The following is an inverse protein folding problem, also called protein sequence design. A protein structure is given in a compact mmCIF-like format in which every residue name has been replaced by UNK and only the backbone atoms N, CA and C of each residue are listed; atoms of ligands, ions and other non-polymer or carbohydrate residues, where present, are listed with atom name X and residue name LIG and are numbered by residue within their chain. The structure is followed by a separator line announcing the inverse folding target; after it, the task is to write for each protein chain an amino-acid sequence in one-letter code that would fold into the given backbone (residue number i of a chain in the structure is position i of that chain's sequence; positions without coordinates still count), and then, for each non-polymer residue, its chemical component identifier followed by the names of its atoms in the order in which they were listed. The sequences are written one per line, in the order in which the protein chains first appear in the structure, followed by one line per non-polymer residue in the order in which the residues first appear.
data_IF_140627678617
#
_entry.id   IF_140627678617
#
_cell.length_a   1.000
_cell.length_b   1.000
_cell.length_c   1.000
_cell.angle_alpha   90.00
_cell.angle_beta   90.00
_cell.angle_gamma   90.00
#
_symmetry.space_group_name_H-M   'P 1'
#
loop_
_entity.id
_entity.type
_entity.pdbx_description
1 polymer ?
#
# COMPACT_ATOMS: atom_id res chain seq x y z
N UNK A 1 -5.97 22.62 3.05
CA UNK A 1 -5.05 21.30 3.43
C UNK A 1 -5.36 20.09 2.05
N UNK A 2 -4.27 19.77 1.58
CA UNK A 2 -4.51 18.68 0.05
C UNK A 2 -4.98 17.61 0.93
N UNK A 3 -5.11 16.92 -0.20
CA UNK A 3 -5.75 15.55 -0.48
C UNK A 3 -4.80 14.73 -0.43
N UNK A 4 -4.40 13.53 0.76
CA UNK A 4 -3.83 12.93 0.52
C UNK A 4 -3.69 11.77 -0.05
N UNK A 5 -3.55 10.71 -0.62
CA UNK A 5 -3.55 9.22 -1.04
C UNK A 5 -2.43 8.21 -0.39
N UNK A 6 -3.04 7.69 0.49
CA UNK A 6 -2.09 6.75 1.32
C UNK A 6 -2.77 5.24 0.45
N UNK A 7 -1.26 4.67 0.16
CA UNK A 7 -0.99 3.18 -0.07
C UNK A 7 -1.09 2.46 1.10
N UNK A 8 -1.63 1.10 0.99
CA UNK A 8 -0.78 0.07 2.11
C UNK A 8 -1.24 -1.12 1.21
N UNK A 9 -0.40 -2.41 1.50
CA UNK A 9 -0.31 -3.14 0.90
C UNK A 9 -0.76 -4.21 2.19
N UNK A 10 -1.91 -5.36 1.89
CA UNK A 10 -3.17 -6.29 2.59
C UNK A 10 -2.99 -5.73 4.32
N UNK A 11 -2.76 -4.83 4.72
CA UNK A 11 -2.59 -4.36 5.92
C UNK A 11 -3.69 -3.16 5.86
N UNK A 12 -4.52 -3.13 6.74
CA UNK A 12 -4.91 -2.08 7.40
C UNK A 12 -5.57 -1.75 9.07
N UNK A 13 -4.52 -0.43 9.82
CA UNK A 13 -5.17 -0.59 11.15
C UNK A 13 -6.35 0.07 11.66
N UNK A 14 -6.58 0.11 12.39
CA UNK A 14 -7.98 0.75 12.91
C UNK A 14 -7.73 2.21 13.37
N UNK A 15 -6.90 2.36 13.54
CA UNK A 15 -6.72 4.06 13.35
C UNK A 15 -6.36 4.81 12.37
N UNK A 16 -5.99 3.57 11.30
CA UNK A 16 -6.38 4.53 9.85
C UNK A 16 -7.73 4.72 9.26
N UNK A 17 -8.81 3.98 9.90
CA UNK A 17 -10.21 4.63 9.68
C UNK A 17 -10.72 5.89 10.01
N UNK A 18 -11.58 6.57 8.86
CA UNK A 18 -11.81 7.89 9.43
C UNK A 18 -12.99 7.32 10.51
N UNK A 19 -12.46 8.75 11.55
CA UNK A 19 -13.52 8.94 12.67
C UNK A 19 -14.90 9.49 12.37
N UNK A 20 -16.08 8.06 12.60
CA UNK A 20 -17.33 8.36 12.12
C UNK A 20 -17.55 7.44 10.45
N UNK A 21 -18.67 8.32 9.60
CA UNK A 21 -18.74 7.11 8.58
C UNK A 21 -17.62 7.33 7.16
N UNK A 22 -17.75 6.16 7.31
CA UNK A 22 -16.63 5.97 5.70
C UNK A 22 -17.07 5.22 4.85
N UNK A 23 -16.90 5.00 3.46
CA UNK A 23 -17.16 4.01 2.38
C UNK A 23 -15.85 3.28 2.35
N UNK A 24 -16.21 2.08 2.27
CA UNK A 24 -15.22 1.44 1.35
C UNK A 24 -16.00 0.36 -0.10
N UNK A 25 -15.14 0.66 -1.19
CA UNK A 25 -15.33 0.08 -2.39
C UNK A 25 -14.27 -0.72 -2.91
N UNK A 26 -14.50 -1.40 -3.92
CA UNK A 26 -13.61 -2.06 -4.90
C UNK A 26 -13.84 -1.22 -5.99
N UNK A 27 -12.15 -1.10 -6.40
CA UNK A 27 -11.97 0.05 -7.50
C UNK A 27 -11.39 -0.89 -8.47
N UNK A 28 -11.30 -0.44 -9.95
CA UNK A 28 -10.60 -1.48 -10.81
C UNK A 28 -9.52 -0.95 -10.83
N UNK A 29 -8.49 -1.71 -11.67
CA UNK A 29 -7.42 -1.58 -11.48
C UNK A 29 -6.53 -0.04 -12.39
N UNK A 30 -7.36 0.40 -13.21
CA UNK A 30 -7.06 1.31 -14.11
C UNK A 30 -7.21 2.96 -13.15
N UNK A 31 -8.50 2.58 -12.30
CA UNK A 31 -8.86 4.01 -11.67
C UNK A 31 -8.20 4.00 -9.94
N UNK A 32 -7.58 2.83 -10.18
CA UNK A 32 -6.32 3.16 -8.77
C UNK A 32 -5.12 3.72 -9.30
N UNK A 33 -4.80 3.45 -10.88
CA UNK A 33 -3.27 3.38 -11.61
C UNK A 33 -3.63 5.61 -11.97
N UNK A 34 -4.60 5.03 -12.39
CA UNK A 34 -5.33 6.73 -12.32
C UNK A 34 -4.94 7.84 -11.06
N UNK A 35 -5.52 7.35 -9.73
CA UNK A 35 -5.07 7.75 -8.80
C UNK A 35 -3.95 7.91 -8.28
N UNK A 36 -2.97 6.97 -8.17
CA UNK A 36 -1.65 6.99 -7.36
C UNK A 36 -0.70 7.80 -8.46
N UNK A 37 -0.98 8.39 -9.89
CA UNK A 37 -0.48 9.25 -10.94
C UNK A 37 -0.82 10.43 -10.54
N UNK A 38 -1.83 10.88 -10.31
CA UNK A 38 -2.17 12.47 -9.77
C UNK A 38 -1.93 12.42 -8.49
N UNK A 39 -1.68 12.02 -7.63
CA UNK A 39 -1.24 12.24 -5.99
C UNK A 39 0.13 11.86 -6.34
N UNK A 40 0.84 10.99 -6.73
CA UNK A 40 2.37 11.26 -6.89
C UNK A 40 2.79 12.71 -7.78
N UNK A 41 2.09 13.06 -8.92
CA UNK A 41 2.15 14.67 -9.62
C UNK A 41 2.27 15.56 -8.61
N UNK A 42 0.84 15.94 -7.67
CA UNK A 42 0.47 16.47 -6.75
C UNK A 42 1.68 15.93 -5.66
N UNK A 43 2.57 15.42 -5.03
CA UNK A 43 3.06 15.04 -4.18
C UNK A 43 2.22 14.66 -2.78
N UNK A 44 1.69 14.25 -3.26
CA UNK A 44 0.25 13.79 -2.15
C UNK A 44 0.37 12.29 -1.70
N UNK A 45 0.95 11.72 -2.63
CA UNK A 45 1.44 9.99 -2.65
C UNK A 45 1.82 9.74 -1.30
N UNK A 46 1.46 8.98 -0.14
CA UNK A 46 2.56 8.23 0.95
C UNK A 46 1.99 6.69 0.75
N UNK A 47 3.32 6.21 0.30
CA UNK A 47 3.13 4.33 0.81
C UNK A 47 3.26 4.25 2.60
N UNK A 48 2.92 3.49 2.87
CA UNK A 48 3.01 3.26 3.86
C UNK A 48 2.71 1.77 4.47
N UNK A 49 3.03 1.24 5.61
CA UNK A 49 3.70 -0.22 5.99
C UNK A 49 3.85 -0.33 7.04
N UNK A 50 2.62 -1.31 7.78
CA UNK A 50 3.35 -2.21 9.14
C UNK A 50 4.14 -2.72 9.40
N UNK A 51 4.71 -3.28 8.40
CA UNK A 51 5.96 -4.14 8.82
C UNK A 51 7.10 -3.43 8.68
N UNK A 52 8.23 -3.27 9.33
CA UNK A 52 10.31 -2.44 9.36
C UNK A 52 10.31 -3.20 8.11
N UNK A 53 10.21 -3.10 7.09
CA UNK A 53 10.62 -3.73 6.02
C UNK A 53 12.01 -3.82 5.53
N UNK A 54 13.05 -2.44 6.26
CA UNK A 54 14.57 -2.54 6.03
C UNK A 54 14.88 -3.49 7.63
N UNK A 55 14.18 -4.06 8.37
CA UNK A 55 14.43 -4.79 9.61
C UNK A 55 15.42 -5.81 9.28
N UNK A 56 16.55 -6.12 9.94
CA UNK A 56 17.13 -7.52 8.55
C UNK A 56 16.83 -8.61 9.31
N UNK A 57 15.51 -9.17 9.55
CA UNK A 57 14.96 -10.23 9.60
C UNK A 57 13.87 -10.59 9.07
N UNK A 58 13.03 -8.86 8.07
CA UNK A 58 12.07 -9.11 7.35
C UNK A 58 12.36 -9.05 6.33
N UNK A 59 13.00 -10.34 5.85
CA UNK A 59 13.65 -10.34 4.12
C UNK A 59 12.19 -11.17 3.66
N UNK A 60 11.45 -11.83 3.70
CA UNK A 60 10.37 -12.33 3.26
C UNK A 60 9.00 -11.15 3.03
N UNK A 61 8.92 -10.33 3.93
CA UNK A 61 8.24 -9.13 3.39
C UNK A 61 8.26 -7.87 2.92
N UNK A 62 9.67 -8.12 2.85
CA UNK A 62 10.60 -7.05 1.89
C UNK A 62 10.43 -8.13 0.13
N UNK A 63 10.99 -9.26 0.08
CA UNK A 63 10.72 -9.86 -1.29
C UNK A 63 9.11 -9.65 -1.54
N UNK A 64 7.91 -9.96 -0.91
CA UNK A 64 6.61 -9.92 -1.46
C UNK A 64 6.62 -8.37 -1.35
N UNK A 65 6.44 -7.54 -1.22
CA UNK A 65 6.30 -5.98 -1.42
C UNK A 65 7.05 -6.14 -2.62
N UNK A 66 8.34 -6.54 -2.90
CA UNK A 66 8.94 -6.11 -4.14
C UNK A 66 7.96 -7.08 -5.25
N UNK A 67 8.00 -7.95 -5.02
CA UNK A 67 6.81 -8.78 -5.83
C UNK A 67 5.56 -8.44 -6.15
N UNK A 68 4.69 -7.96 -5.16
CA UNK A 68 3.46 -7.24 -5.54
C UNK A 68 3.55 -5.70 -6.20
N UNK A 69 4.53 -4.72 -6.25
CA UNK A 69 5.00 -3.77 -6.73
C UNK A 69 5.54 -4.09 -8.58
N UNK A 70 5.73 -5.18 -8.82
CA UNK A 70 6.35 -5.44 -9.96
C UNK A 70 5.25 -6.14 -10.69
N UNK A 71 4.37 -7.01 -10.00
CA UNK A 71 2.96 -7.28 -10.56
C UNK A 71 2.04 -6.15 -11.30
N UNK A 72 2.30 -5.00 -10.14
CA UNK A 72 1.14 -4.32 -10.34
C UNK A 72 2.07 -3.42 -11.54
N UNK A 73 3.36 -3.17 -11.78
CA UNK A 73 3.57 -2.53 -12.66
C UNK A 73 3.70 -3.10 -14.39
N UNK A 74 3.71 -4.38 -14.04
CA UNK A 74 3.91 -5.08 -15.06
C UNK A 74 2.59 -5.48 -15.62
N UNK A 75 1.43 -5.71 -14.82
CA UNK A 75 0.54 -6.42 -15.47
C UNK A 75 -0.64 -5.33 -15.12
N UNK A 76 -1.32 -4.24 -14.34
CA UNK A 76 -1.50 -3.38 -14.15
C UNK A 76 -1.40 -1.92 -14.14
N UNK A 77 -0.48 -1.61 -14.82
CA UNK A 77 0.16 -0.44 -14.80
C UNK A 77 -0.17 0.42 -13.98
N UNK A 78 0.11 0.23 -12.56
CA UNK A 78 0.58 0.63 -12.13
C UNK A 78 1.75 1.34 -11.08
N UNK A 79 1.93 2.51 -11.42
CA UNK A 79 3.72 2.86 -11.00
C UNK A 79 3.99 3.28 -9.80
N UNK A 80 3.50 1.77 -9.27
CA UNK A 80 4.31 1.40 -7.81
C UNK A 80 5.97 1.10 -7.79
N UNK A 81 6.68 1.38 -6.52
CA UNK A 81 7.82 1.13 -6.51
C UNK A 81 8.25 1.04 -4.97
N UNK A 82 9.00 -0.29 -4.79
CA UNK A 82 9.22 -0.30 -2.99
C UNK A 82 9.82 0.85 -2.80
N UNK A 83 10.93 1.58 -3.17
CA UNK A 83 11.24 2.97 -2.61
C UNK A 83 9.90 3.83 -2.42
N UNK A 84 9.01 3.70 -2.59
CA UNK A 84 7.73 4.80 -2.33
C UNK A 84 7.49 4.45 -1.31
N UNK A 85 7.77 3.26 -0.24
CA UNK A 85 7.59 3.01 1.34
C UNK A 85 8.64 3.68 1.58
N UNK A 86 9.91 3.95 1.21
CA UNK A 86 10.65 4.14 2.58
C UNK A 86 10.91 5.96 2.16
N UNK A 87 11.03 6.49 3.40
CA UNK A 87 11.21 8.01 3.16
C UNK A 87 12.71 8.21 4.04
N UNK A 88 13.60 9.01 3.31
CA UNK A 88 14.79 9.65 3.49
C UNK A 88 14.39 10.47 4.75
N UNK A 89 15.71 10.47 5.67
CA UNK A 89 15.47 11.47 7.37
C UNK A 89 17.10 12.07 6.62
N UNK A 90 16.87 13.20 6.69
CA UNK A 90 18.66 13.36 6.78
C UNK A 90 18.76 14.51 8.21
N UNK A 91 19.41 14.00 9.10
CA UNK A 91 20.05 14.35 9.96
C UNK A 91 21.88 14.66 10.13
N UNK A 92 22.19 15.78 10.09
CA UNK A 92 23.33 16.33 10.58
C UNK A 92 24.38 15.46 9.68
N UNK A 93 24.10 15.25 8.32
CA UNK A 93 25.20 14.78 7.38
C UNK A 93 25.12 13.43 7.56
N UNK A 94 23.99 12.69 8.07
CA UNK A 94 24.13 10.84 7.65
C UNK A 94 22.49 10.76 6.98
N UNK A 95 21.94 10.56 5.81
CA UNK A 95 20.98 10.23 5.15
C UNK A 95 20.65 8.79 5.62
N UNK A 96 19.42 8.54 6.35
CA UNK A 96 19.02 7.21 7.14
C UNK A 96 17.32 6.98 6.44
N UNK A 97 17.40 5.78 6.14
CA UNK A 97 16.33 5.51 5.31
C UNK A 97 15.54 4.96 6.36
N UNK A 98 14.03 5.28 6.53
CA UNK A 98 13.03 4.98 7.40
C UNK A 98 12.11 4.17 6.23
N UNK A 99 11.27 3.21 6.84
CA UNK A 99 10.02 2.68 6.57
C UNK A 99 9.02 4.09 6.92
N UNK A 100 7.83 4.27 5.76
CA UNK A 100 6.22 4.90 6.53
C UNK A 100 5.54 4.08 7.33
N UNK A 101 5.62 4.45 8.57
CA UNK A 101 4.46 3.09 9.51
C UNK A 101 3.20 3.31 9.11
N UNK A 102 2.65 2.45 8.73
CA UNK A 102 1.07 2.36 8.81
C UNK A 102 0.15 3.35 9.85
N UNK A 103 0.60 3.36 10.71
CA UNK A 103 0.30 4.10 11.90
C UNK A 103 -0.14 5.50 11.95
N UNK A 104 0.66 6.41 10.89
CA UNK A 104 0.78 7.78 10.14
C UNK A 104 -0.15 8.29 9.51
N UNK A 105 -0.84 7.04 9.19
CA UNK A 105 -1.86 7.12 8.13
C UNK A 105 -3.11 7.19 8.62
N UNK A 106 -3.18 8.10 9.51
CA UNK A 106 -4.37 8.80 10.04
C UNK A 106 -5.39 9.88 9.22
N UNK A 107 -6.23 9.01 8.26
CA UNK A 107 -7.65 10.26 7.17
C UNK A 107 -7.85 11.27 7.66
N UNK A 108 -7.38 12.40 7.71
CA UNK A 108 -8.36 13.32 7.56
C UNK A 108 -9.48 13.39 6.92
N UNK A 109 -10.88 14.73 6.87
CA UNK A 109 -11.65 14.37 6.04
C UNK A 109 -10.79 14.91 4.80
N UNK A 110 -11.65 14.23 3.34
CA UNK A 110 -11.12 14.29 2.16
C UNK A 110 -9.99 13.26 2.06
N UNK A 111 -8.80 12.85 2.58
CA UNK A 111 -7.79 11.76 2.74
C UNK A 111 -8.98 10.56 2.23
N UNK A 112 -7.71 9.33 1.23
CA UNK A 112 -8.20 8.31 0.86
C UNK A 112 -7.14 7.41 1.23
N UNK A 113 -7.66 5.98 1.72
CA UNK A 113 -6.87 4.80 1.55
C UNK A 113 -6.81 3.63 0.95
N UNK A 114 -6.08 3.34 -0.16
CA UNK A 114 -5.66 2.47 -1.22
C UNK A 114 -5.33 1.41 -0.38
N UNK A 115 -5.96 0.18 0.32
CA UNK A 115 -5.34 -0.85 0.48
C UNK A 115 -5.63 -1.94 -0.83
N UNK A 116 -4.07 -2.42 -1.44
CA UNK A 116 -4.05 -3.27 -2.14
C UNK A 116 -4.05 -4.70 -1.72
N UNK A 117 -4.49 -5.59 -2.28
CA UNK A 117 -4.29 -7.35 -1.51
C UNK A 117 -4.20 -7.93 -3.36
N UNK A 118 -3.72 -9.10 -2.31
CA UNK A 118 -3.55 -10.16 -3.38
C UNK A 118 -3.46 -11.82 -2.87
N UNK A 119 -3.74 -12.37 -3.75
CA UNK A 119 -3.71 -14.01 -2.71
C UNK A 119 -2.15 -14.70 -3.62
N UNK A 120 -2.01 -15.36 -2.59
CA UNK A 120 -0.88 -16.63 -2.97
C UNK A 120 -1.37 -18.10 -3.53
N UNK A 121 -0.93 -18.54 -4.48
CA UNK A 121 -1.21 -19.73 -4.88
C UNK A 121 -0.16 -20.95 -4.67
N UNK A 122 -0.22 -21.95 -4.51
CA UNK A 122 1.00 -22.93 -4.69
C UNK A 122 1.72 -23.23 -6.11
N UNK A 123 3.09 -22.94 -5.91
CA UNK A 123 3.69 -23.20 -7.56
C UNK A 123 3.93 -24.64 -7.52
N UNK A 124 3.62 -25.13 -8.94
CA UNK A 124 3.34 -26.30 -9.34
C UNK A 124 4.61 -27.35 -8.33
N UNK A 125 4.19 -28.74 -8.33
CA UNK A 125 5.71 -29.27 -7.56
C UNK A 125 6.66 -29.78 -8.40
N UNK A 126 6.83 -29.29 -9.44
CA UNK A 126 8.23 -29.30 -10.17
C UNK A 126 9.11 -28.24 -9.75
N UNK A 127 9.30 -27.23 -8.71
CA UNK A 127 10.11 -26.97 -7.74
C UNK A 127 10.26 -27.56 -6.27
N UNK A 128 9.99 -28.82 -6.34
CA UNK A 128 10.40 -29.61 -4.84
C UNK A 128 11.76 -29.60 -4.08
N UNK A 129 13.31 -28.61 -4.75
CA UNK A 129 13.96 -28.31 -4.03
C UNK A 129 13.93 -26.87 -3.40
N UNK A 130 12.66 -26.01 -3.40
CA UNK A 130 13.13 -24.73 -3.05
C UNK A 130 12.74 -25.06 -1.89
N UNK A 131 12.59 -24.15 -0.94
CA UNK A 131 12.20 -23.93 0.43
C UNK A 131 10.55 -23.56 0.85
N UNK A 132 10.11 -24.09 1.80
CA UNK A 132 8.24 -24.57 1.70
C UNK A 132 8.08 -22.84 1.56
N UNK A 133 8.68 -21.79 1.18
CA UNK A 133 8.00 -20.11 1.41
C UNK A 133 8.43 -19.88 -0.02
N UNK A 134 9.29 -20.28 -1.01
CA UNK A 134 9.15 -20.30 -2.56
C UNK A 134 8.19 -21.31 -3.28
N UNK A 135 7.35 -22.15 -2.38
CA UNK A 135 6.57 -22.41 -2.64
C UNK A 135 5.08 -22.03 -3.15
N UNK A 136 5.14 -20.50 -1.99
CA UNK A 136 3.86 -19.63 -2.35
C UNK A 136 4.15 -18.78 -3.42
N UNK A 137 3.58 -18.15 -4.30
CA UNK A 137 3.77 -17.26 -5.47
C UNK A 137 2.54 -16.46 -6.08
N UNK A 138 2.75 -15.14 -5.92
CA UNK A 138 1.85 -14.44 -5.91
C UNK A 138 0.48 -14.23 -7.21
N UNK A 139 -0.61 -15.28 -6.88
CA UNK A 139 -1.56 -15.15 -8.29
C UNK A 139 -1.89 -13.79 -8.96
N UNK A 140 -1.01 -12.86 -9.71
CA UNK A 140 -1.13 -12.08 -10.22
C UNK A 140 -2.60 -11.40 -11.03
N UNK A 141 -3.39 -12.79 -11.18
CA UNK A 141 -4.84 -11.93 -11.64
C UNK A 141 -5.91 -11.86 -10.12
N UNK A 142 -5.28 -11.59 -9.39
CA UNK A 142 -6.32 -12.05 -7.59
C UNK A 142 -5.93 -10.65 -7.19
N UNK A 143 -5.08 -9.61 -7.81
CA UNK A 143 -4.83 -8.32 -7.13
C UNK A 143 -6.38 -7.30 -7.00
N UNK A 144 -6.91 -7.04 -5.40
CA UNK A 144 -7.22 -6.52 -5.58
C UNK A 144 -7.20 -5.10 -5.11
N UNK A 145 -8.09 -4.18 -5.66
CA UNK A 145 -8.02 -2.20 -4.81
C UNK A 145 -8.84 -1.91 -4.26
N UNK A 146 -8.88 -1.70 -2.84
CA UNK A 146 -10.20 -1.67 -1.90
C UNK A 146 -9.64 0.13 -1.62
N UNK A 147 -10.46 1.03 -2.24
CA UNK A 147 -10.71 2.21 -1.51
C UNK A 147 -11.37 2.48 -0.65
N UNK A 148 -10.81 3.21 0.32
CA UNK A 148 -11.89 3.66 2.24
C UNK A 148 -11.57 5.57 1.99
N UNK A 149 -12.10 5.89 2.05
CA UNK A 149 -12.89 7.47 1.99
C UNK A 149 -14.03 8.07 3.34
N UNK A 150 -13.28 8.45 3.92
CA UNK A 150 -14.24 9.21 4.75
C UNK A 150 -15.34 10.12 4.15
N UNK A 151 -16.97 10.21 4.79
CA UNK A 151 -17.79 10.68 3.83
C UNK A 151 -18.09 11.91 4.86
N UNK A 152 -18.45 13.07 4.29
CA UNK A 152 -18.69 14.75 4.93
C UNK A 152 -19.68 14.12 6.32
N UNK A 153 -19.10 14.60 6.78
CA UNK A 153 -20.03 15.06 8.09
C UNK A 153 -21.35 15.15 7.71
N UNK A 154 -22.92 15.17 7.55
CA UNK A 154 -23.84 15.85 7.55
C UNK A 154 -23.58 16.80 8.35
N UNK A 155 -23.38 17.75 8.27
CA UNK A 155 -23.59 19.22 9.69
C UNK A 155 -25.05 19.11 10.09
N UNK A 156 -25.39 18.69 11.50
CA UNK A 156 -26.55 18.79 12.62
C UNK A 156 -26.61 20.10 12.08
N UNK A 157 -27.19 20.99 11.46
CA UNK A 157 -28.36 21.89 11.60
C UNK A 157 -29.37 22.05 12.83
N UNK A 158 -28.62 22.30 13.91
CA UNK A 158 -29.57 22.66 15.18
C UNK A 158 -29.96 24.30 15.12
#
# INVERSE_FOLDING_TARGET
MASHLYVSFWDLCLDNLPQGRFERRVIGAGEASAMICAARADKTLLCVSKDDLLAPYRTKERRRHQELCTVLRASYNCPLRFEDFLTTLDDEGTAVQSITPLQVAELQPRDRLLVVTCDYQLADKTKASAGVEDRFVLAADSVGFHLIAALPQETATS
#
